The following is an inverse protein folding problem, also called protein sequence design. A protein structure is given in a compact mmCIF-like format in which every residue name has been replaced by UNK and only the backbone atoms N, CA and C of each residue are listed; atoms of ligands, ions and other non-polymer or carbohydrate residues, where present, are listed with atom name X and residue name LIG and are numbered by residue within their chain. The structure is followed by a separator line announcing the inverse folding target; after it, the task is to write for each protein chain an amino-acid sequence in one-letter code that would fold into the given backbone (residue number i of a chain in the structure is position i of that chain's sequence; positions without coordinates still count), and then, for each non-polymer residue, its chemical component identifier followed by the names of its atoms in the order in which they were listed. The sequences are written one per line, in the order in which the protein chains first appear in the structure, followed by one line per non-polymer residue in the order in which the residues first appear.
data_IF_114248249807
#
_entry.id   IF_114248249807
#
_cell.length_a   1.000
_cell.length_b   1.000
_cell.length_c   1.000
_cell.angle_alpha   90.00
_cell.angle_beta   90.00
_cell.angle_gamma   90.00
#
_symmetry.space_group_name_H-M   'P 1'
#
loop_
_entity.id
_entity.type
_entity.pdbx_description
1 polymer ?
#
# COMPACT_ATOMS: atom_id res chain seq x y z
N UNK A 1 11.70 -44.77 19.89
CA UNK A 1 11.46 -43.58 19.82
C UNK A 1 11.57 -42.87 18.55
N UNK A 2 10.54 -42.44 18.55
CA UNK A 2 10.07 -40.80 17.44
C UNK A 2 10.62 -39.94 17.95
N UNK A 3 11.56 -38.67 17.45
CA UNK A 3 11.51 -37.20 17.92
C UNK A 3 10.48 -36.68 17.55
N UNK A 4 10.33 -35.62 18.41
CA UNK A 4 8.87 -34.85 18.35
C UNK A 4 9.54 -34.04 17.42
N UNK A 5 8.99 -33.60 15.90
CA UNK A 5 8.84 -32.59 15.38
C UNK A 5 8.65 -30.75 15.90
N UNK A 6 9.83 -30.76 15.50
CA UNK A 6 9.45 -28.70 15.31
C UNK A 6 8.52 -28.17 15.35
N UNK A 7 7.83 -27.33 15.97
CA UNK A 7 6.75 -26.62 15.19
C UNK A 7 7.25 -25.64 14.44
N UNK A 8 6.79 -26.02 13.26
CA UNK A 8 7.07 -25.16 11.88
C UNK A 8 6.39 -23.66 12.39
N UNK A 9 7.30 -22.73 12.17
CA UNK A 9 7.04 -21.40 12.34
C UNK A 9 5.32 -20.84 11.05
N UNK A 10 4.37 -20.75 11.67
CA UNK A 10 3.27 -20.41 10.95
C UNK A 10 4.00 -18.94 10.35
N UNK A 11 4.16 -18.83 9.38
CA UNK A 11 4.19 -17.56 8.23
C UNK A 11 2.33 -17.47 8.64
N UNK A 12 2.17 -16.43 8.90
CA UNK A 12 0.66 -16.12 8.47
C UNK A 12 0.73 -15.68 7.60
N UNK A 13 -0.23 -16.61 6.86
CA UNK A 13 -1.06 -16.84 5.73
C UNK A 13 -1.21 -15.32 4.68
N UNK A 14 -0.86 -14.95 3.72
CA UNK A 14 -0.78 -14.06 2.79
C UNK A 14 -2.55 -13.55 2.81
N UNK A 15 -3.16 -12.83 2.83
CA UNK A 15 -4.51 -12.61 2.84
C UNK A 15 -4.57 -12.23 1.40
N UNK A 16 -5.20 -12.75 0.79
CA UNK A 16 -5.58 -12.94 -0.26
C UNK A 16 -6.15 -10.86 -0.99
N UNK A 17 -6.10 -10.31 -1.54
CA UNK A 17 -6.74 -8.85 -1.82
C UNK A 17 -7.90 -9.14 -1.82
N UNK A 18 -9.24 -8.28 -1.25
CA UNK A 18 -10.56 -8.15 -1.40
C UNK A 18 -10.81 -7.10 -2.57
N UNK A 19 -11.66 -7.69 -3.60
CA UNK A 19 -12.50 -6.82 -4.62
C UNK A 19 -13.44 -5.99 -3.51
N UNK A 20 -13.36 -4.61 -3.86
CA UNK A 20 -13.73 -3.38 -3.21
C UNK A 20 -14.25 -2.55 -4.19
N UNK A 21 -15.65 -1.73 -3.83
CA UNK A 21 -15.77 -0.25 -4.79
C UNK A 21 -15.12 0.89 -3.53
N UNK A 22 -14.33 1.48 -4.83
CA UNK A 22 -13.50 2.42 -3.80
C UNK A 22 -14.19 3.89 -4.15
N UNK A 23 -14.41 4.96 -3.55
CA UNK A 23 -15.22 6.51 -3.73
C UNK A 23 -13.75 7.19 -3.88
N UNK A 24 -13.94 7.83 -4.43
CA UNK A 24 -12.16 8.73 -4.99
C UNK A 24 -12.80 9.62 -5.20
N UNK A 25 -12.10 11.35 -5.24
CA UNK A 25 -13.01 12.27 -5.60
C UNK A 25 -12.64 12.72 -6.95
N UNK A 26 -13.60 13.13 -7.40
CA UNK A 26 -13.60 13.42 -9.03
C UNK A 26 -14.57 14.90 -9.03
N UNK A 27 -13.50 16.33 -8.21
CA UNK A 27 -14.40 17.39 -8.41
C UNK A 27 -14.41 18.06 -10.07
N UNK A 28 -15.36 18.39 -10.12
CA UNK A 28 -15.35 19.47 -11.19
C UNK A 28 -15.32 20.92 -10.79
N UNK A 29 -15.28 22.13 -11.61
CA UNK A 29 -15.50 23.53 -11.12
C UNK A 29 -17.31 23.39 -10.86
N UNK A 30 -18.18 22.90 -11.00
CA UNK A 30 -19.68 23.28 -11.00
C UNK A 30 -19.65 22.46 -9.38
N UNK A 31 -19.16 21.25 -9.33
CA UNK A 31 -19.26 19.95 -8.68
C UNK A 31 -17.82 19.96 -7.82
N UNK A 32 -17.63 21.10 -6.83
CA UNK A 32 -16.72 20.52 -6.26
C UNK A 32 -16.18 19.53 -4.60
N UNK A 33 -17.17 19.05 -4.58
CA UNK A 33 -17.46 18.08 -3.41
C UNK A 33 -17.77 16.30 -4.26
N UNK A 34 -17.50 16.08 -6.05
CA UNK A 34 -18.25 15.17 -6.72
C UNK A 34 -17.24 14.14 -6.48
N UNK A 35 -17.79 12.88 -6.03
CA UNK A 35 -17.07 11.43 -5.73
C UNK A 35 -17.10 10.72 -6.99
N UNK A 36 -16.54 9.68 -7.53
CA UNK A 36 -16.91 8.27 -8.20
C UNK A 36 -16.06 7.18 -7.58
N UNK A 37 -17.33 6.68 -7.87
CA UNK A 37 -17.10 4.88 -7.69
C UNK A 37 -16.23 3.93 -8.33
N UNK A 38 -15.27 3.54 -7.97
CA UNK A 38 -14.29 2.75 -9.27
C UNK A 38 -14.07 1.12 -8.09
N UNK A 39 -13.48 0.31 -9.13
CA UNK A 39 -13.13 -0.65 -8.71
C UNK A 39 -11.74 -1.09 -8.34
N UNK A 40 -11.55 -1.59 -6.90
CA UNK A 40 -10.16 -1.69 -6.18
C UNK A 40 -10.13 -3.22 -5.98
N UNK A 41 -9.02 -2.79 -5.32
CA UNK A 41 -8.23 -3.93 -3.84
C UNK A 41 -7.91 -3.55 -2.47
N UNK A 42 -8.41 -4.38 -1.71
CA UNK A 42 -7.99 -3.63 -0.19
C UNK A 42 -7.25 -5.08 0.28
N UNK A 43 -6.22 -4.85 0.89
CA UNK A 43 -5.40 -5.51 1.66
C UNK A 43 -4.99 -4.70 3.02
N UNK A 44 -4.60 -6.21 3.63
CA UNK A 44 -4.57 -5.38 5.32
C UNK A 44 -2.82 -6.02 5.31
N UNK A 45 -1.98 -4.58 5.98
CA UNK A 45 -0.84 -4.53 6.24
C UNK A 45 -0.01 -3.85 7.54
N UNK A 46 0.27 -4.60 8.72
CA UNK A 46 0.84 -4.28 9.92
C UNK A 46 -0.72 -3.56 10.87
N UNK A 47 -1.59 -4.46 10.21
CA UNK A 47 -2.76 -3.76 11.12
C UNK A 47 -4.09 -2.44 10.17
N UNK A 48 -3.07 -1.81 8.98
CA UNK A 48 -3.63 -1.21 8.31
C UNK A 48 -4.40 -1.60 7.49
N UNK A 49 -5.79 -0.89 6.96
CA UNK A 49 -6.55 -1.32 5.70
C UNK A 49 -6.27 -0.42 4.53
N UNK A 50 -5.52 -0.95 3.47
CA UNK A 50 -4.93 -0.71 2.05
C UNK A 50 -6.05 -0.72 1.58
N UNK A 51 -6.55 0.43 0.70
CA UNK A 51 -7.63 0.71 -0.26
C UNK A 51 -6.28 1.07 -1.76
N UNK A 52 -6.52 0.16 -2.78
CA UNK A 52 -5.67 0.39 -4.36
C UNK A 52 -6.91 0.29 -5.17
N UNK A 53 -7.41 1.53 -6.03
CA UNK A 53 -7.55 1.45 -7.15
C UNK A 53 -7.45 0.91 -8.27
N UNK A 54 -8.20 -0.07 -9.10
CA UNK A 54 -7.15 -0.58 -10.07
C UNK A 54 -6.77 0.17 -11.26
N UNK A 55 -7.05 1.50 -11.73
CA UNK A 55 -6.70 1.89 -12.10
C UNK A 55 -5.29 3.21 -11.44
N UNK A 56 -5.27 3.08 -10.37
CA UNK A 56 -3.70 3.22 -9.69
C UNK A 56 -3.11 1.98 -10.11
N UNK A 57 -3.45 1.10 -9.88
CA UNK A 57 -2.39 0.03 -10.48
C UNK A 57 -1.71 -0.08 -12.47
N UNK A 58 -2.49 0.52 -12.53
CA UNK A 58 -2.77 0.91 -14.61
C UNK A 58 -2.20 2.14 -14.70
N UNK A 59 -1.34 2.96 -13.30
CA UNK A 59 -0.55 4.14 -13.77
C UNK A 59 0.36 3.94 -14.33
N UNK A 60 0.96 4.42 -15.41
CA UNK A 60 2.11 4.31 -16.11
C UNK A 60 3.31 5.16 -15.50
N UNK A 61 3.08 6.40 -14.32
CA UNK A 61 3.75 6.70 -13.98
C UNK A 61 4.66 6.10 -12.72
N UNK A 62 3.61 5.68 -12.14
CA UNK A 62 4.01 3.93 -11.11
C UNK A 62 4.64 3.49 -11.62
N UNK A 63 5.55 3.04 -13.04
CA UNK A 63 6.45 2.40 -13.48
C UNK A 63 7.85 3.40 -13.37
N UNK A 64 7.97 4.96 -13.31
CA UNK A 64 8.76 5.27 -13.11
C UNK A 64 9.69 5.43 -12.01
N UNK A 65 8.59 5.76 -10.79
CA UNK A 65 8.61 5.27 -9.70
C UNK A 65 9.46 4.15 -9.03
N UNK A 66 8.83 3.33 -9.50
CA UNK A 66 9.13 1.74 -9.53
C UNK A 66 10.64 1.52 -9.56
N UNK A 67 11.09 1.59 -11.02
CA UNK A 67 12.49 2.15 -11.46
C UNK A 67 13.13 2.63 -10.49
N UNK A 68 12.72 3.87 -10.45
CA UNK A 68 13.64 4.74 -9.24
C UNK A 68 14.46 4.09 -7.94
N UNK A 69 13.30 3.34 -7.57
CA UNK A 69 13.50 2.39 -6.21
C UNK A 69 14.29 0.96 -6.84
N UNK A 70 13.82 0.53 -7.45
CA UNK A 70 14.79 -0.82 -7.60
C UNK A 70 16.14 -0.80 -8.72
N UNK A 71 15.95 0.02 -9.43
CA UNK A 71 17.09 -0.45 -10.42
C UNK A 71 18.18 1.15 -9.67
N UNK A 72 18.00 2.23 -9.27
CA UNK A 72 18.49 3.31 -8.70
C UNK A 72 19.00 3.55 -7.44
N UNK A 73 18.16 3.15 -6.56
CA UNK A 73 18.09 2.58 -5.18
C UNK A 73 17.31 4.48 -4.63
N UNK A 74 16.85 4.89 -5.35
CA UNK A 74 16.37 6.01 -4.89
C UNK A 74 15.26 5.95 -4.10
N UNK A 75 15.45 5.91 -2.69
CA UNK A 75 14.29 5.97 -1.48
C UNK A 75 13.32 6.93 -1.27
N UNK A 76 13.99 8.23 -2.26
CA UNK A 76 13.16 9.32 -2.21
C UNK A 76 12.22 9.66 -3.22
N UNK A 77 11.75 8.33 -3.89
CA UNK A 77 10.34 7.68 -4.69
C UNK A 77 9.27 7.21 -3.86
N UNK A 78 9.74 6.62 -3.05
CA UNK A 78 8.76 6.16 -1.96
C UNK A 78 7.71 6.56 -1.57
N UNK A 79 7.71 7.95 -1.26
CA UNK A 79 6.63 9.21 -1.24
C UNK A 79 5.72 9.29 -2.03
N UNK A 80 6.21 9.59 -3.34
CA UNK A 80 5.30 9.49 -4.45
C UNK A 80 4.65 8.17 -5.00
N UNK A 81 5.07 7.16 -5.00
CA UNK A 81 4.72 5.91 -5.15
C UNK A 81 3.29 5.33 -3.78
N UNK A 82 3.80 5.78 -2.92
CA UNK A 82 2.78 5.58 -2.04
C UNK A 82 1.29 6.44 -2.31
N UNK A 83 1.94 7.34 -2.46
CA UNK A 83 0.81 8.97 -2.71
C UNK A 83 -0.14 8.11 -4.35
N UNK A 84 0.36 7.63 -5.59
CA UNK A 84 -0.02 7.23 -6.55
C UNK A 84 -1.42 6.34 -6.03
N UNK A 85 -0.49 5.17 -4.94
CA UNK A 85 -1.38 3.86 -5.66
C UNK A 85 -2.67 4.05 -4.38
N UNK A 86 -2.94 4.94 -3.15
CA UNK A 86 -3.74 4.89 -2.11
C UNK A 86 -4.37 6.55 -2.11
N UNK A 87 -3.65 7.09 -2.71
CA UNK A 87 -4.68 8.96 -3.11
C UNK A 87 -5.06 9.29 -2.01
N UNK A 88 -6.08 9.55 -1.74
CA UNK A 88 -6.59 10.45 -0.37
C UNK A 88 -6.11 9.56 1.04
N UNK A 89 -5.94 8.38 1.00
CA UNK A 89 -5.44 7.37 1.88
C UNK A 89 -3.97 7.94 3.04
N UNK A 90 -3.59 8.77 1.98
CA UNK A 90 -2.13 8.74 2.34
C UNK A 90 -1.77 9.35 3.68
N UNK A 91 -2.23 10.47 3.94
CA UNK A 91 -1.84 10.69 5.43
C UNK A 91 -2.65 9.93 6.49
N UNK A 92 -3.46 9.09 6.02
CA UNK A 92 -4.27 8.43 7.38
C UNK A 92 -3.10 7.27 7.48
N UNK A 93 -2.72 6.80 6.31
CA UNK A 93 -1.71 5.61 6.50
C UNK A 93 -0.42 6.06 7.24
N UNK A 94 0.47 7.45 6.83
CA UNK A 94 1.38 8.23 7.39
C UNK A 94 1.30 8.02 8.35
N UNK A 95 -0.01 8.52 9.14
CA UNK A 95 0.03 8.59 11.01
C UNK A 95 -0.25 7.66 11.50
N UNK A 96 -0.48 6.33 10.79
CA UNK A 96 -0.49 5.27 11.36
C UNK A 96 0.60 4.63 11.59
N UNK A 97 1.55 4.82 10.95
CA UNK A 97 3.06 4.42 10.73
C UNK A 97 4.19 5.34 11.37
N UNK A 98 3.63 6.33 12.26
CA UNK A 98 4.18 7.47 12.57
C UNK A 98 4.51 7.03 14.32
N UNK A 99 6.01 7.43 13.96
CA UNK A 99 6.23 7.07 15.60
C UNK A 99 5.87 7.78 16.75
N UNK A 100 4.68 7.33 17.79
CA UNK A 100 4.43 8.24 19.04
C UNK A 100 5.07 9.03 19.95
N UNK A 101 6.80 8.65 19.42
CA UNK A 101 7.62 9.25 20.86
C UNK A 101 8.18 10.40 20.10
N UNK A 102 8.61 10.24 18.92
CA UNK A 102 9.35 11.30 17.73
C UNK A 102 8.42 12.05 17.10
N UNK A 103 6.95 11.56 16.50
CA UNK A 103 5.80 12.26 15.86
C UNK A 103 6.47 12.47 14.28
N UNK A 104 7.83 11.40 14.20
CA UNK A 104 7.95 10.90 12.77
C UNK A 104 7.70 9.79 12.34
N UNK A 105 7.55 9.81 10.84
CA UNK A 105 7.46 8.44 10.30
C UNK A 105 8.95 7.91 9.92
N UNK A 106 9.46 7.13 10.55
CA UNK A 106 10.41 6.64 10.21
C UNK A 106 10.86 5.75 8.42
N UNK A 107 11.78 6.13 7.55
CA UNK A 107 12.06 5.70 5.86
C UNK A 107 11.92 4.65 6.01
N UNK A 108 12.59 3.78 6.32
CA UNK A 108 12.48 2.58 6.66
C UNK A 108 11.35 1.80 7.01
N UNK A 109 10.50 1.57 7.98
CA UNK A 109 9.38 1.43 8.27
C UNK A 109 8.29 1.80 7.38
N UNK A 110 8.72 2.88 6.48
CA UNK A 110 7.58 3.26 5.51
C UNK A 110 8.26 2.62 3.88
N UNK A 111 9.32 2.62 3.81
CA UNK A 111 9.63 1.77 2.47
C UNK A 111 8.99 0.22 2.89
N UNK A 112 9.20 -0.50 3.91
CA UNK A 112 8.65 -1.85 4.58
C UNK A 112 7.49 -1.81 4.08
N UNK A 113 6.32 -1.07 4.58
CA UNK A 113 5.00 -0.61 4.46
C UNK A 113 4.90 -0.80 2.98
N UNK A 114 5.34 -0.07 2.19
CA UNK A 114 5.28 -0.35 0.56
C UNK A 114 5.70 -1.30 0.01
N UNK A 115 6.40 -2.36 0.62
CA UNK A 115 6.68 -3.34 -0.35
C UNK A 115 5.86 -4.24 0.03
N UNK A 116 5.68 -4.41 1.37
CA UNK A 116 4.51 -5.46 2.11
C UNK A 116 2.92 -5.01 1.44
N UNK A 117 2.43 -3.68 1.11
CA UNK A 117 1.13 -3.56 0.11
C UNK A 117 1.61 -4.38 -1.60
N UNK A 118 2.54 -3.90 -1.96
CA UNK A 118 3.29 -4.58 -3.15
C UNK A 118 2.57 -6.28 -3.34
N UNK A 119 3.62 -6.73 -2.39
CA UNK A 119 3.30 -8.19 -1.97
C UNK A 119 2.21 -8.57 -1.99
N UNK A 120 1.74 -7.75 -1.03
CA UNK A 120 -0.01 -8.22 -0.98
C UNK A 120 -1.06 -8.42 -1.99
N UNK A 121 -0.70 -7.44 -2.93
CA UNK A 121 -1.46 -7.13 -4.15
C UNK A 121 -1.64 -8.13 -5.31
N UNK A 122 -0.47 -8.48 -5.43
CA UNK A 122 0.45 -9.07 -6.14
C UNK A 122 -0.29 -11.03 -6.23
N UNK A 123 -1.48 -11.33 -6.66
CA UNK A 123 -1.49 -12.72 -6.30
C UNK A 123 -1.06 -13.76 -6.78
N UNK A 124 0.13 -13.29 -7.61
CA UNK A 124 0.59 -14.44 -7.91
C UNK A 124 1.67 -15.30 -7.30
N UNK A 125 1.94 -15.05 -6.13
CA UNK A 125 2.73 -15.28 -4.88
C UNK A 125 2.77 -16.28 -3.91
#
# INVERSE_FOLDING_TARGET
MATPKKPQDHQPKKQKPIVVDIELADPTPEEPERTRTVPGKQVTVDGIDVRVPDEALDDFEILDDIRGVQDSNDVSRMPSLLRRLVGDDYRSILDALRDKNTGRVPAGRASEFVFAVFEALNPSS
#
